data_IF_874319154935
#
_entry.id   IF_874319154935
#
_cell.length_a   1.000
_cell.length_b   1.000
_cell.length_c   1.000
_cell.angle_alpha   90.00
_cell.angle_beta   90.00
_cell.angle_gamma   90.00
#
_symmetry.space_group_name_H-M   'P 1'
#
loop_
_entity.id
_entity.type
_entity.pdbx_description
1 polymer ?
#
# COMPACT_ATOMS: atom_id res chain seq x y z
N UNK A 1 13.70 8.77 -26.21
CA UNK A 1 12.72 7.78 -25.35
C UNK A 1 12.43 7.14 -27.15
N UNK A 2 12.62 5.83 -27.10
CA UNK A 2 11.42 5.62 -28.58
C UNK A 2 10.12 5.01 -28.55
N UNK A 3 9.32 5.42 -29.95
CA UNK A 3 8.12 5.40 -29.82
C UNK A 3 7.75 4.25 -29.06
N UNK A 4 8.26 3.32 -28.91
CA UNK A 4 8.09 1.76 -28.19
C UNK A 4 7.64 2.28 -26.33
N UNK A 5 9.01 3.08 -26.19
CA UNK A 5 8.95 3.32 -24.80
C UNK A 5 7.70 3.89 -24.53
N UNK A 6 7.21 5.02 -24.94
CA UNK A 6 6.13 6.06 -25.08
C UNK A 6 5.31 5.49 -24.75
N UNK A 7 4.44 3.89 -25.84
CA UNK A 7 3.83 3.15 -25.80
C UNK A 7 3.47 2.63 -24.28
N UNK A 8 4.73 1.88 -24.11
CA UNK A 8 5.09 1.01 -22.35
C UNK A 8 4.55 2.08 -21.30
N UNK A 9 5.17 3.18 -21.48
CA UNK A 9 4.91 3.79 -20.33
C UNK A 9 3.19 3.99 -20.12
N UNK A 10 2.89 4.92 -21.50
CA UNK A 10 1.12 4.92 -21.33
C UNK A 10 0.50 3.44 -21.13
N UNK A 11 0.97 2.59 -21.59
CA UNK A 11 0.35 1.44 -20.91
C UNK A 11 0.60 1.16 -19.58
N UNK A 12 1.30 1.53 -18.78
CA UNK A 12 2.03 1.03 -17.36
C UNK A 12 0.88 2.05 -16.74
N UNK A 13 0.88 3.31 -16.54
CA UNK A 13 -0.18 4.13 -16.48
C UNK A 13 -1.48 4.17 -16.38
N UNK A 14 -1.74 3.64 -17.57
CA UNK A 14 -3.17 3.48 -18.05
C UNK A 14 -3.84 2.47 -17.20
N UNK A 15 -2.61 1.05 -16.76
CA UNK A 15 -3.11 -0.22 -16.31
C UNK A 15 -3.05 0.18 -14.55
N UNK A 16 -2.31 0.79 -14.26
CA UNK A 16 -2.17 1.68 -12.82
C UNK A 16 -3.15 2.27 -12.44
N UNK A 17 -3.67 2.69 -12.88
CA UNK A 17 -4.52 4.17 -12.84
C UNK A 17 -5.87 2.86 -12.85
N UNK A 18 -6.17 1.96 -13.44
CA UNK A 18 -7.45 1.43 -13.67
C UNK A 18 -6.97 0.68 -12.30
N UNK A 19 -6.14 -0.18 -12.35
CA UNK A 19 -5.83 -1.37 -11.01
C UNK A 19 -6.46 -0.31 -9.30
N UNK A 20 -5.68 0.95 -9.57
CA UNK A 20 -6.16 1.49 -8.25
C UNK A 20 -7.66 2.16 -8.33
N UNK A 21 -8.25 2.41 -9.08
CA UNK A 21 -9.62 2.68 -9.09
C UNK A 21 -10.64 1.28 -8.49
N UNK A 22 -9.64 0.42 -9.02
CA UNK A 22 -10.77 -1.08 -9.05
C UNK A 22 -10.31 -1.71 -7.73
N UNK A 23 -9.39 -1.49 -7.10
CA UNK A 23 -8.64 -1.26 -5.74
C UNK A 23 -9.90 -0.44 -4.58
N UNK A 24 -9.60 0.47 -4.93
CA UNK A 24 -10.15 1.51 -3.90
C UNK A 24 -12.27 0.99 -4.05
N UNK A 25 -12.66 1.06 -5.13
CA UNK A 25 -14.14 0.46 -5.17
C UNK A 25 -14.25 -0.88 -4.64
N UNK A 26 -13.62 -1.65 -4.42
CA UNK A 26 -13.28 -2.60 -3.89
C UNK A 26 -13.58 -2.54 -2.49
N UNK A 27 -12.50 -2.05 -2.06
CA UNK A 27 -11.97 -1.51 -0.29
C UNK A 27 -13.30 -1.16 0.07
N UNK A 28 -14.24 0.05 -0.69
CA UNK A 28 -15.02 0.92 -0.55
C UNK A 28 -16.82 -0.10 -0.36
N UNK A 29 -16.36 -1.18 -1.25
CA UNK A 29 -17.81 -2.22 -1.20
C UNK A 29 -17.20 -3.45 0.03
N UNK A 30 -16.16 -3.07 0.70
CA UNK A 30 -15.03 -4.31 1.77
C UNK A 30 -15.02 -5.52 1.33
N UNK A 31 -14.60 -5.56 0.13
CA UNK A 31 -14.13 -6.98 -0.74
C UNK A 31 -12.73 -6.67 -0.73
N UNK A 32 -11.51 -6.05 -0.23
CA UNK A 32 -10.83 -5.62 -0.56
C UNK A 32 -9.67 -6.62 0.35
N UNK A 33 -10.72 -7.62 1.69
CA UNK A 33 -10.10 -8.12 2.55
C UNK A 33 -9.57 -7.26 3.81
N UNK A 34 -10.05 -7.46 4.80
CA UNK A 34 -9.29 -6.82 6.13
C UNK A 34 -7.59 -6.92 6.80
N UNK A 35 -7.56 -8.48 6.49
CA UNK A 35 -6.82 -9.37 7.28
C UNK A 35 -4.89 -8.68 7.04
N UNK A 36 -4.82 -9.14 5.76
CA UNK A 36 -3.29 -8.41 5.29
C UNK A 36 -3.24 -7.00 4.96
N UNK A 37 -4.45 -6.36 4.60
CA UNK A 37 -4.45 -4.59 4.26
C UNK A 37 -4.77 -4.24 5.60
N UNK A 38 -5.19 -4.39 7.07
CA UNK A 38 -5.17 -3.74 8.04
C UNK A 38 -4.07 -3.90 8.45
N UNK A 39 -3.19 -5.19 8.23
CA UNK A 39 -1.97 -5.45 9.09
C UNK A 39 -1.12 -4.52 9.14
N UNK A 40 -0.86 -4.14 7.74
CA UNK A 40 0.29 -3.42 6.90
C UNK A 40 -0.42 -1.29 7.13
N UNK A 41 -1.59 -1.71 6.85
CA UNK A 41 -2.09 -0.41 7.55
C UNK A 41 -2.12 0.40 8.58
N UNK A 42 -1.95 -0.52 9.74
CA UNK A 42 -1.76 0.11 11.22
C UNK A 42 -0.20 -0.07 11.87
N UNK A 43 0.53 -0.87 10.95
CA UNK A 43 1.95 -0.43 10.88
C UNK A 43 2.45 0.50 9.92
N UNK A 44 2.00 0.69 8.82
CA UNK A 44 3.06 1.73 8.53
C UNK A 44 2.21 3.04 8.79
N UNK A 45 0.78 3.13 9.40
CA UNK A 45 0.84 4.08 10.88
C UNK A 45 1.16 4.58 11.95
N UNK A 46 1.69 3.37 12.28
CA UNK A 46 2.80 3.45 13.72
C UNK A 46 3.91 4.21 13.23
N UNK A 47 4.66 3.20 11.92
CA UNK A 47 5.81 3.87 11.59
C UNK A 47 5.96 5.61 11.26
N UNK A 48 4.55 6.03 10.62
CA UNK A 48 4.29 7.51 10.37
C UNK A 48 4.58 8.50 11.62
N UNK A 49 3.86 7.59 12.71
CA UNK A 49 4.18 8.30 13.85
C UNK A 49 5.22 7.96 14.99
N UNK A 50 5.78 7.12 14.64
CA UNK A 50 6.97 6.82 15.44
C UNK A 50 6.78 5.98 16.33
N UNK A 51 5.92 5.18 16.71
CA UNK A 51 5.17 4.38 17.54
C UNK A 51 5.76 2.64 17.23
N UNK A 52 5.69 2.04 18.43
CA UNK A 52 6.34 0.47 18.23
C UNK A 52 5.07 -0.21 16.87
N UNK A 53 5.63 -0.85 15.82
CA UNK A 53 4.45 -1.86 15.23
C UNK A 53 4.22 -2.72 15.37
N UNK A 54 3.24 -2.56 16.33
CA UNK A 54 2.79 -3.80 17.09
C UNK A 54 1.30 -4.08 16.73
N UNK A 55 1.29 -5.26 15.85
CA UNK A 55 0.04 -5.60 15.01
C UNK A 55 -0.82 -6.12 16.43
N UNK A 56 -1.94 -5.32 16.39
CA UNK A 56 -3.24 -6.01 16.86
C UNK A 56 -4.15 -7.37 16.41
N UNK A 57 -3.67 -7.35 15.56
CA UNK A 57 -4.54 -8.68 14.81
C UNK A 57 -3.76 -10.06 14.75
N UNK A 58 -2.29 -10.27 14.66
CA UNK A 58 -1.48 -11.01 15.25
C UNK A 58 -0.97 -10.82 16.09
N UNK A 59 -1.36 -10.07 17.28
CA UNK A 59 -0.87 -9.82 18.42
C UNK A 59 0.84 -10.46 18.59
N UNK A 60 1.49 -9.71 17.50
CA UNK A 60 3.04 -9.68 17.43
C UNK A 60 3.57 -8.34 16.56
N UNK A 61 4.78 -8.24 16.87
CA UNK A 61 5.54 -6.93 15.94
C UNK A 61 5.36 -7.06 14.38
N UNK A 62 5.37 -6.37 13.86
CA UNK A 62 5.43 -6.56 12.72
C UNK A 62 6.33 -7.41 11.67
N UNK A 63 7.70 -7.12 12.28
CA UNK A 63 9.08 -7.72 11.89
C UNK A 63 9.49 -9.13 12.54
N UNK A 64 8.53 -9.42 13.55
CA UNK A 64 8.84 -10.50 13.85
C UNK A 64 7.83 -11.65 13.32
N UNK A 65 6.58 -10.79 12.48
CA UNK A 65 5.62 -11.97 12.16
C UNK A 65 6.30 -12.26 10.52
N UNK A 66 6.61 -11.21 9.93
CA UNK A 66 7.64 -11.21 8.05
C UNK A 66 8.24 -9.90 8.37
N UNK A 67 9.08 -9.98 8.14
CA UNK A 67 10.69 -9.34 7.89
C UNK A 67 10.74 -8.25 6.75
N UNK A 68 9.68 -7.58 6.81
CA UNK A 68 9.66 -6.30 5.64
C UNK A 68 10.53 -4.99 5.57
N UNK A 69 11.35 -5.30 5.98
CA UNK A 69 12.31 -4.16 6.35
C UNK A 69 12.08 -2.69 5.01
N UNK A 70 11.20 -3.18 3.69
CA UNK A 70 10.65 -1.33 3.39
C UNK A 70 9.34 -0.87 3.77
N UNK A 71 8.54 -1.93 4.88
CA UNK A 71 7.83 -0.67 5.14
C UNK A 71 7.56 0.28 5.50
N UNK A 72 8.34 0.45 6.37
CA UNK A 72 8.51 1.64 7.34
C UNK A 72 9.09 3.17 6.02
N UNK A 73 9.52 2.72 4.91
CA UNK A 73 9.67 4.18 4.01
C UNK A 73 8.16 3.93 3.52
N UNK A 74 7.32 3.86 3.63
CA UNK A 74 5.69 3.81 3.20
C UNK A 74 5.29 4.89 4.44
N UNK A 75 5.93 5.26 5.08
CA UNK A 75 5.41 6.39 6.41
C UNK A 75 5.31 7.80 5.92
N UNK A 76 5.88 8.51 4.95
CA UNK A 76 5.39 9.36 4.28
C UNK A 76 4.35 9.36 3.72
N UNK A 77 3.77 8.64 2.57
CA UNK A 77 2.08 8.32 2.41
C UNK A 77 1.19 8.52 3.48
N UNK A 78 1.53 8.27 4.34
CA UNK A 78 0.40 8.87 5.55
C UNK A 78 0.73 10.46 6.13
N UNK A 79 1.63 10.68 6.04
CA UNK A 79 2.09 12.18 6.35
C UNK A 79 1.30 13.23 5.03
N UNK A 80 0.74 12.78 3.99
CA UNK A 80 0.36 13.17 2.44
C UNK A 80 -1.07 13.04 2.52
N UNK A 81 -1.42 11.70 2.87
CA UNK A 81 -2.98 11.07 3.14
C UNK A 81 -2.67 10.14 4.41
N UNK A 82 -3.01 10.34 5.83
CA UNK A 82 -3.44 9.04 6.80
C UNK A 82 -4.87 8.70 6.35
N UNK A 83 -4.82 7.68 4.95
CA UNK A 83 -5.80 6.89 4.92
C UNK A 83 -5.12 5.78 4.04
N UNK A 84 -5.67 4.08 4.56
CA UNK A 84 -5.60 2.89 3.54
C UNK A 84 -5.65 2.73 2.18
N UNK A 85 -6.21 3.82 1.21
CA UNK A 85 -5.91 3.89 -0.07
C UNK A 85 -5.18 4.69 -0.71
N UNK A 86 -4.15 5.26 0.39
CA UNK A 86 -2.74 5.27 0.01
C UNK A 86 -2.00 4.63 -0.17
N UNK A 87 -2.10 3.14 0.08
CA UNK A 87 -1.77 1.90 0.22
C UNK A 87 -1.87 0.97 -1.22
N UNK A 88 -3.32 1.29 -1.74
CA UNK A 88 -4.17 0.80 -2.57
C UNK A 88 -3.14 1.43 -3.95
N UNK A 89 -2.98 2.72 -3.70
CA UNK A 89 -2.63 3.21 -4.45
C UNK A 89 -1.37 3.22 -5.14
N UNK A 90 -0.37 3.14 -4.27
CA UNK A 90 1.27 2.62 -4.10
C UNK A 90 1.19 1.67 -4.61
N UNK A 91 0.19 0.27 -4.20
CA UNK A 91 0.48 -0.74 -4.76
C UNK A 91 0.35 -0.90 -6.50
N UNK A 92 -0.89 -0.18 -6.99
CA UNK A 92 -1.08 -0.23 -8.07
C UNK A 92 -0.10 -0.01 -9.15
N UNK A 93 1.10 0.70 -8.34
CA UNK A 93 1.56 1.15 -9.49
C UNK A 93 3.42 0.37 -9.26
N UNK A 94 3.51 -0.25 -7.72
CA UNK A 94 4.82 -0.68 -7.63
C UNK A 94 4.27 -2.42 -7.04
N UNK A 95 4.47 -3.37 -8.46
CA UNK A 95 4.57 -4.90 -8.36
C UNK A 95 5.24 -4.98 -7.53
N UNK A 96 5.76 -5.07 -5.84
CA UNK A 96 6.58 -5.79 -5.47
C UNK A 96 7.70 -7.09 -6.23
#
# INVERSE_FOLDING_TARGET
MSRLAKLLVAWVIGLGVAYAILSILRHNHFQSGGFDLGIYDQAVWQYANFLNPYNTVKTSHILGDHLTLTLPLLAPLFWLWDDVRSLLIFQAFWLA
#
